data_IF_801951922279
#
_entry.id   IF_801951922279
#
_cell.length_a   1.000
_cell.length_b   1.000
_cell.length_c   1.000
_cell.angle_alpha   90.00
_cell.angle_beta   90.00
_cell.angle_gamma   90.00
#
_symmetry.space_group_name_H-M   'P 1'
#
loop_
_entity.id
_entity.type
_entity.pdbx_description
1 polymer ?
#
# COMPACT_ATOMS: atom_id res chain seq x y z
N UNK A 1 -1.18 -1.61 -6.59
CA UNK A 1 -0.92 -2.26 -5.49
C UNK A 1 -1.58 -3.15 -5.06
N UNK A 2 -0.90 -4.58 -4.46
CA UNK A 2 -1.76 -5.65 -3.79
C UNK A 2 -1.57 -5.32 -2.50
N UNK A 3 -2.35 -4.88 -1.64
CA UNK A 3 -2.20 -4.30 -0.06
C UNK A 3 -1.11 -5.43 1.13
N UNK A 4 -1.42 -6.76 0.41
CA UNK A 4 -0.57 -7.44 1.17
C UNK A 4 0.86 -7.58 1.09
N UNK A 5 1.09 -7.38 -0.19
CA UNK A 5 2.90 -6.86 -0.36
C UNK A 5 3.32 -5.38 0.49
N UNK A 6 2.16 -4.54 0.55
CA UNK A 6 2.58 -3.35 1.40
C UNK A 6 2.48 -3.26 2.69
N UNK A 7 1.56 -4.16 3.32
CA UNK A 7 1.74 -4.38 4.48
C UNK A 7 2.99 -5.03 5.03
N UNK A 8 3.80 -6.32 4.00
CA UNK A 8 4.48 -6.48 4.54
C UNK A 8 5.91 -6.31 4.21
N UNK A 9 5.75 -5.31 3.17
CA UNK A 9 7.07 -4.02 3.02
C UNK A 9 7.35 -3.03 4.49
N UNK A 10 5.97 -2.77 4.60
CA UNK A 10 6.29 -1.80 6.16
C UNK A 10 6.15 -2.34 6.79
N UNK A 11 5.98 -3.60 7.09
CA UNK A 11 6.05 -4.53 8.24
C UNK A 11 8.00 -4.75 8.31
N UNK A 12 8.48 -5.08 7.33
CA UNK A 12 10.13 -5.05 6.97
C UNK A 12 10.77 -3.93 7.49
N UNK A 13 10.29 -2.74 7.31
CA UNK A 13 10.64 -1.64 7.45
C UNK A 13 10.78 -1.12 9.09
N UNK A 14 9.23 -1.34 9.85
CA UNK A 14 9.01 -0.56 11.38
C UNK A 14 8.17 -1.84 12.09
N UNK A 15 8.32 -1.87 13.28
CA UNK A 15 8.07 -2.46 14.21
C UNK A 15 7.12 -1.83 14.92
N UNK A 16 7.00 -0.64 14.71
CA UNK A 16 5.91 0.62 15.72
C UNK A 16 3.96 -0.41 14.79
N UNK A 17 3.62 -0.65 15.65
CA UNK A 17 2.25 -1.42 16.09
C UNK A 17 1.34 -0.40 15.33
N UNK A 18 1.59 1.60 15.97
CA UNK A 18 0.64 1.98 15.03
C UNK A 18 0.59 2.58 13.68
N UNK A 19 2.33 2.41 12.87
CA UNK A 19 2.07 3.04 11.46
C UNK A 19 1.40 1.76 11.12
N UNK A 20 1.72 0.36 11.18
CA UNK A 20 1.39 -0.94 10.41
C UNK A 20 -0.21 -0.98 10.25
N UNK A 21 -0.90 -0.87 11.61
CA UNK A 21 -2.33 -0.48 12.03
C UNK A 21 -3.29 0.69 10.53
N UNK A 22 -2.13 1.81 11.27
CA UNK A 22 -2.85 3.21 9.91
C UNK A 22 -2.66 3.19 8.69
N UNK A 23 -1.35 2.68 8.26
CA UNK A 23 -1.48 1.90 7.15
C UNK A 23 -2.32 0.68 6.37
N UNK A 24 -2.41 -0.02 7.43
CA UNK A 24 -3.70 -1.17 6.84
C UNK A 24 -4.80 -0.49 6.79
N UNK A 25 -5.47 0.56 7.67
CA UNK A 25 -6.79 1.15 7.69
C UNK A 25 -6.78 2.05 6.52
N UNK A 26 -5.96 2.35 6.44
CA UNK A 26 -5.72 3.99 4.56
C UNK A 26 -6.00 2.95 3.52
N UNK A 27 -5.07 1.53 3.38
CA UNK A 27 -5.07 0.38 2.13
C UNK A 27 -7.02 0.07 2.27
N UNK A 28 -7.53 -0.27 3.42
CA UNK A 28 -8.88 -1.13 3.37
C UNK A 28 -10.08 0.29 3.54
N UNK A 29 -9.66 1.02 3.91
CA UNK A 29 -10.99 2.26 4.06
C UNK A 29 -11.75 1.84 2.40
N UNK A 30 -13.05 2.01 2.80
CA UNK A 30 -13.97 1.63 1.41
C UNK A 30 -14.15 2.64 1.40
N UNK A 31 -14.62 3.07 0.02
CA UNK A 31 -15.09 4.20 -1.11
C UNK A 31 -16.66 4.85 -0.94
N UNK A 32 -16.67 5.55 -0.17
CA UNK A 32 -18.09 5.87 -0.51
C UNK A 32 -18.53 6.70 -1.71
N UNK A 33 -19.70 6.38 -2.43
CA UNK A 33 -20.30 6.70 -3.26
C UNK A 33 -20.93 8.08 -3.45
N UNK A 34 -21.88 9.33 -3.92
CA UNK A 34 -22.20 10.24 -3.96
C UNK A 34 -23.55 9.99 -3.69
N UNK A 35 -24.09 8.52 -3.57
CA UNK A 35 -25.48 8.17 -2.99
C UNK A 35 -25.33 7.19 -2.04
N UNK A 36 -23.99 7.87 -0.74
CA UNK A 36 -23.93 7.09 0.30
C UNK A 36 -23.38 5.34 0.55
N UNK A 37 -23.18 4.53 -0.69
CA UNK A 37 -22.34 3.38 -0.82
C UNK A 37 -21.17 3.12 -0.81
N UNK A 38 -20.97 2.55 0.18
CA UNK A 38 -19.39 1.94 1.04
C UNK A 38 -19.16 0.67 -0.01
N UNK A 39 -18.17 0.91 -1.12
CA UNK A 39 -17.51 0.06 -1.73
C UNK A 39 -16.26 -0.25 -1.26
N UNK A 40 -16.04 -1.87 -1.12
CA UNK A 40 -14.80 -2.39 -0.37
C UNK A 40 -13.73 -2.03 -1.55
N UNK A 41 -12.58 -1.60 -1.08
CA UNK A 41 -11.37 -1.49 -2.16
C UNK A 41 -10.41 -2.82 -1.92
N UNK A 42 -10.69 -3.82 -3.02
CA UNK A 42 -9.52 -4.76 -3.15
C UNK A 42 -7.64 -4.81 -3.75
N UNK A 43 -7.67 -3.62 -4.31
CA UNK A 43 -6.73 -3.04 -4.77
C UNK A 43 -6.37 -1.50 -4.69
N UNK A 44 -5.16 -1.13 -4.29
CA UNK A 44 -4.70 0.49 -4.61
C UNK A 44 -4.61 1.40 -3.41
N UNK A 45 -4.36 2.30 -3.08
CA UNK A 45 -4.25 3.11 -1.91
C UNK A 45 -5.90 4.18 -2.55
N UNK A 46 -6.11 4.86 -1.10
CA UNK A 46 -7.57 5.89 -1.59
C UNK A 46 -6.56 6.86 -2.28
N UNK A 47 -6.93 7.54 -3.91
CA UNK A 47 -6.69 8.36 -4.60
C UNK A 47 -6.96 9.69 -3.61
N UNK A 48 -5.87 10.43 -3.17
CA UNK A 48 -5.97 11.63 -2.30
C UNK A 48 -5.68 11.36 -0.48
N UNK A 49 -5.36 9.94 -0.73
CA UNK A 49 -4.59 9.92 0.94
C UNK A 49 -2.89 10.74 0.83
N UNK A 50 -2.81 11.20 1.72
CA UNK A 50 -1.31 11.78 1.89
C UNK A 50 -0.12 10.82 2.21
N UNK A 51 -0.48 9.43 2.06
CA UNK A 51 0.76 8.46 2.32
C UNK A 51 0.80 7.99 1.07
N UNK A 52 -0.02 8.15 0.06
CA UNK A 52 -0.04 7.58 -1.03
C UNK A 52 1.26 7.60 -1.86
N UNK A 53 1.67 8.98 -2.10
CA UNK A 53 3.07 8.81 -2.69
C UNK A 53 4.21 8.03 -2.15
N UNK A 54 4.64 8.22 -0.97
CA UNK A 54 5.02 7.29 0.10
C UNK A 54 4.76 5.84 -0.09
N UNK A 55 3.51 5.13 0.10
CA UNK A 55 3.77 3.57 -0.41
C UNK A 55 3.71 3.25 -1.69
N UNK A 56 3.67 4.57 -2.62
CA UNK A 56 3.74 4.11 -4.13
C UNK A 56 5.37 3.90 -4.57
N UNK A 57 6.64 4.58 -3.85
CA UNK A 57 7.93 5.24 -3.86
C UNK A 57 8.24 3.65 -3.40
N UNK A 58 7.18 2.87 -1.56
CA UNK A 58 8.33 1.58 -1.08
C UNK A 58 7.73 0.98 -2.06
N UNK A 59 6.85 0.96 -3.03
CA UNK A 59 6.10 -0.12 -3.27
C UNK A 59 7.27 -0.59 -5.09
N UNK A 60 7.40 0.68 -5.46
CA UNK A 60 8.48 0.86 -6.90
C UNK A 60 9.85 -0.02 -6.29
N UNK A 61 10.44 0.44 -4.58
CA UNK A 61 11.74 0.26 -4.02
C UNK A 61 11.78 -0.95 -4.73
N UNK A 62 10.96 -1.83 -4.18
CA UNK A 62 10.67 -3.71 -3.80
C UNK A 62 10.64 -3.74 -5.40
N UNK A 63 9.36 -3.23 -6.52
CA UNK A 63 9.16 -3.64 -7.73
C UNK A 63 10.79 -3.73 -8.68
N UNK A 64 11.78 -2.49 -8.35
CA UNK A 64 12.74 -2.26 -9.03
C UNK A 64 14.19 -3.01 -9.03
N UNK A 65 14.10 -3.64 -7.76
CA UNK A 65 14.71 -4.94 -6.90
C UNK A 65 14.06 -5.73 -7.45
N UNK A 66 13.24 -6.32 -7.69
CA UNK A 66 12.67 -7.52 -8.38
C UNK A 66 13.19 -7.87 -9.79
N UNK A 67 12.93 -6.72 -10.41
CA UNK A 67 13.41 -6.69 -11.91
C UNK A 67 15.00 -6.69 -12.19
N UNK A 68 15.97 -5.95 -11.01
CA UNK A 68 17.34 -5.95 -10.97
C UNK A 68 17.96 -7.36 -10.93
N UNK A 69 17.63 -8.14 -9.77
CA UNK A 69 17.33 -9.49 -9.52
C UNK A 69 17.19 -10.37 -10.45
N UNK A 70 16.76 -9.94 -11.66
CA UNK A 70 16.20 -10.61 -12.44
C UNK A 70 17.16 -10.97 -14.17
N UNK A 71 18.07 -9.49 -13.97
CA UNK A 71 18.66 -9.45 -14.92
C UNK A 71 20.27 -9.19 -14.39
N UNK A 72 20.54 -10.19 -13.44
CA UNK A 72 22.09 -10.45 -13.06
C UNK A 72 22.02 -11.55 -14.18
N UNK A 73 22.79 -12.12 -14.65
CA UNK A 73 23.32 -13.45 -15.39
C UNK A 73 22.99 -14.74 -14.57
#
# INVERSE_FOLDING_TARGET
MPHDLIERAVAHHTELSWVRLYVKRWLRAPLERADGTLMERAKGTPQGSVVSPLLANLFLHYAFRFMDAKDLP
#
